data_IF_281846764358
#
_entry.id   IF_281846764358
#
_cell.length_a   1.000
_cell.length_b   1.000
_cell.length_c   1.000
_cell.angle_alpha   90.00
_cell.angle_beta   90.00
_cell.angle_gamma   90.00
#
_symmetry.space_group_name_H-M   'P 1'
#
loop_
_entity.id
_entity.type
_entity.pdbx_description
1 polymer ?
#
# COMPACT_ATOMS: atom_id res chain seq x y z
N UNK A 1 -3.79 -9.57 4.62
CA UNK A 1 -2.69 -11.11 3.63
C UNK A 1 -2.10 -11.89 4.27
N UNK A 2 -1.35 -12.67 3.69
CA UNK A 2 -0.32 -13.46 4.65
C UNK A 2 0.73 -13.40 4.12
N UNK A 3 1.20 -12.51 3.17
CA UNK A 3 2.33 -11.78 2.51
C UNK A 3 2.17 -10.91 2.09
N UNK A 4 3.39 -9.73 1.82
CA UNK A 4 2.88 -8.62 0.70
C UNK A 4 2.42 -8.70 -0.74
N UNK A 5 1.57 -8.09 -1.05
CA UNK A 5 1.42 -7.88 -2.29
C UNK A 5 2.66 -7.23 -3.30
N UNK A 6 2.74 -7.68 -4.48
CA UNK A 6 3.63 -7.56 -5.40
C UNK A 6 3.58 -6.52 -6.03
N UNK A 7 4.50 -5.59 -6.77
CA UNK A 7 4.30 -5.43 -7.92
C UNK A 7 3.42 -5.42 -9.11
N UNK A 8 3.49 -6.63 -9.32
CA UNK A 8 3.21 -7.53 -10.33
C UNK A 8 1.43 -7.49 -10.02
N UNK A 9 1.16 -7.95 -9.07
CA UNK A 9 -0.36 -8.28 -8.32
C UNK A 9 -1.13 -6.91 -8.13
N UNK A 10 -0.35 -5.61 -8.04
CA UNK A 10 -1.00 -4.49 -7.79
C UNK A 10 -1.36 -4.26 -9.34
N UNK A 11 -0.37 -4.05 -10.06
CA UNK A 11 -0.77 -3.80 -11.58
C UNK A 11 -2.00 -4.95 -11.99
N UNK A 12 -1.81 -6.15 -11.92
CA UNK A 12 -2.83 -6.79 -12.41
C UNK A 12 -4.59 -6.38 -11.89
N UNK A 13 -4.26 -6.08 -10.60
CA UNK A 13 -5.14 -5.94 -9.65
C UNK A 13 -5.77 -4.63 -9.96
N UNK A 14 -5.38 -3.26 -10.59
CA UNK A 14 -5.72 -2.19 -10.99
C UNK A 14 -6.36 -2.28 -12.36
N UNK A 15 -5.77 -3.14 -13.23
CA UNK A 15 -6.14 -3.48 -14.33
C UNK A 15 -7.73 -4.65 -14.63
N UNK A 16 -7.94 -5.58 -13.45
CA UNK A 16 -9.24 -5.70 -13.59
C UNK A 16 -10.00 -4.88 -13.18
N UNK A 17 -9.92 -4.54 -12.09
CA UNK A 17 -10.75 -3.00 -11.53
C UNK A 17 -11.18 -1.98 -12.91
N UNK A 18 -10.36 -2.00 -13.33
CA UNK A 18 -10.26 -1.38 -14.92
C UNK A 18 -11.29 -1.70 -15.68
N UNK A 19 -10.76 -3.19 -15.68
CA UNK A 19 -11.79 -3.91 -17.15
C UNK A 19 -13.15 -4.35 -16.33
N UNK A 20 -13.28 -4.72 -15.21
CA UNK A 20 -14.72 -4.38 -14.82
C UNK A 20 -15.59 -3.13 -14.79
N UNK A 21 -14.96 -1.67 -14.42
CA UNK A 21 -15.75 -1.03 -14.78
C UNK A 21 -15.57 -0.44 -16.47
N UNK A 22 -15.19 -1.07 -17.30
CA UNK A 22 -15.14 -0.74 -18.91
C UNK A 22 -14.59 0.38 -19.01
N UNK A 23 -12.98 0.34 -18.25
CA UNK A 23 -12.53 1.82 -18.71
C UNK A 23 -10.80 1.05 -19.28
N UNK A 24 -10.95 0.12 -20.14
CA UNK A 24 -9.60 -0.87 -20.63
C UNK A 24 -9.94 -0.14 -22.05
N UNK A 25 -9.54 0.37 -22.80
CA UNK A 25 -9.47 1.19 -24.31
C UNK A 25 -9.27 -0.39 -25.17
N UNK A 26 -10.11 -0.47 -25.96
CA UNK A 26 -9.75 -1.49 -27.02
C UNK A 26 -8.71 -1.65 -27.90
N UNK A 27 -8.03 -0.20 -28.18
CA UNK A 27 -6.78 -0.26 -28.72
C UNK A 27 -5.89 -0.65 -28.22
N UNK A 28 -5.46 -1.34 -26.84
CA UNK A 28 -4.67 -2.30 -26.30
C UNK A 28 -4.15 -3.66 -27.26
N UNK A 29 -2.84 -3.24 -27.75
CA UNK A 29 -2.02 -4.64 -28.12
C UNK A 29 -1.98 -5.06 -27.11
N UNK A 30 -1.63 -4.54 -25.37
CA UNK A 30 -1.29 -5.81 -24.57
C UNK A 30 -1.47 -4.49 -23.70
N UNK A 31 -1.30 -4.91 -22.35
CA UNK A 31 -1.27 -4.61 -20.94
C UNK A 31 -0.31 -5.95 -20.13
N UNK A 32 0.61 -5.60 -20.29
CA UNK A 32 1.57 -6.70 -19.32
C UNK A 32 2.17 -6.00 -17.77
N UNK A 33 1.94 -6.84 -16.70
CA UNK A 33 2.68 -6.58 -15.45
C UNK A 33 4.11 -6.59 -15.90
N UNK A 34 4.74 -6.21 -14.76
CA UNK A 34 6.79 -6.29 -14.74
C UNK A 34 6.80 -8.07 -14.93
N UNK A 35 7.87 -8.16 -15.36
CA UNK A 35 8.50 -9.19 -15.23
C UNK A 35 9.63 -9.33 -13.94
N UNK A 36 9.81 -8.76 -13.24
CA UNK A 36 10.54 -8.53 -12.11
C UNK A 36 9.63 -8.11 -10.82
N UNK A 37 8.92 -8.65 -10.23
CA UNK A 37 8.17 -8.19 -9.17
C UNK A 37 8.98 -8.21 -8.21
N UNK A 38 8.37 -7.06 -7.41
CA UNK A 38 9.12 -6.81 -5.98
C UNK A 38 7.96 -6.58 -4.70
N UNK A 39 7.66 -7.21 -3.39
CA UNK A 39 7.21 -6.71 -2.76
C UNK A 39 6.78 -5.49 -1.96
N UNK A 40 5.44 -5.01 -1.75
CA UNK A 40 5.02 -3.75 -1.88
C UNK A 40 4.65 -3.71 -0.03
N UNK A 41 6.13 -3.40 0.86
CA UNK A 41 5.86 -3.24 2.18
C UNK A 41 5.07 -2.10 2.95
N UNK A 42 5.38 -0.42 2.59
CA UNK A 42 4.95 0.49 2.76
C UNK A 42 3.53 0.71 1.33
N UNK A 43 2.92 1.39 2.11
CA UNK A 43 1.77 2.24 1.28
C UNK A 43 1.87 4.01 0.96
N UNK A 44 3.04 4.27 1.61
CA UNK A 44 3.53 5.59 1.07
C UNK A 44 5.05 5.39 -0.39
N UNK A 45 4.51 4.88 -1.08
CA UNK A 45 5.02 5.04 -2.23
C UNK A 45 4.37 5.93 -3.18
N UNK A 46 4.94 6.70 -4.27
CA UNK A 46 4.56 7.41 -5.37
C UNK A 46 4.45 6.84 -6.23
N UNK A 47 3.57 6.78 -7.02
CA UNK A 47 2.81 6.17 -8.63
C UNK A 47 3.83 7.30 -9.28
N UNK A 48 4.28 6.89 -10.43
CA UNK A 48 4.86 7.87 -11.83
C UNK A 48 4.69 6.85 -12.49
N UNK A 49 4.51 7.59 -14.40
CA UNK A 49 4.97 7.02 -14.89
C UNK A 49 5.48 7.62 -16.36
N UNK A 50 5.22 6.84 -17.19
CA UNK A 50 6.21 7.82 -18.67
C UNK A 50 5.10 7.47 -20.11
N UNK A 51 4.34 8.40 -20.31
CA UNK A 51 3.15 8.44 -21.58
C UNK A 51 4.12 8.63 -22.68
N UNK A 52 4.35 8.19 -23.59
CA UNK A 52 5.12 8.16 -24.67
C UNK A 52 4.56 7.58 -26.01
N UNK A 53 5.23 8.42 -27.08
CA UNK A 53 4.92 7.14 -28.54
C UNK A 53 6.42 6.85 -28.60
N UNK A 54 5.95 5.49 -29.14
CA UNK A 54 6.93 4.46 -29.54
C UNK A 54 7.80 4.94 -30.25
N UNK A 55 9.37 4.90 -30.07
CA UNK A 55 10.22 4.76 -31.05
C UNK A 55 10.00 4.39 -32.62
N UNK A 56 9.14 2.77 -32.62
CA UNK A 56 8.89 2.46 -33.85
C UNK A 56 7.59 2.47 -33.70
N UNK A 57 6.49 2.10 -33.51
CA UNK A 57 5.63 1.79 -33.31
C UNK A 57 4.31 2.40 -32.19
N UNK A 58 3.24 1.99 -31.79
CA UNK A 58 2.03 2.28 -31.06
C UNK A 58 2.59 3.42 -30.34
N UNK A 59 2.04 3.95 -28.84
CA UNK A 59 2.25 4.52 -27.71
C UNK A 59 2.62 3.71 -26.48
N UNK A 60 2.89 3.99 -25.77
CA UNK A 60 3.29 3.55 -24.44
C UNK A 60 2.90 3.82 -22.93
N UNK A 61 2.36 3.51 -22.11
CA UNK A 61 2.49 3.87 -20.82
C UNK A 61 2.91 3.18 -19.73
N UNK A 62 4.11 3.43 -19.43
CA UNK A 62 5.00 2.85 -18.52
C UNK A 62 4.54 3.21 -16.76
N UNK A 63 4.23 1.95 -16.19
CA UNK A 63 4.03 2.74 -14.83
C UNK A 63 5.12 2.11 -13.81
N UNK A 64 5.43 2.84 -12.62
CA UNK A 64 6.74 2.68 -11.76
C UNK A 64 5.67 2.95 -10.36
N UNK A 65 6.53 2.19 -9.27
CA UNK A 65 6.33 3.06 -7.80
C UNK A 65 7.97 3.47 -7.35
N UNK A 66 7.88 4.89 -7.02
CA UNK A 66 9.08 5.41 -5.95
C UNK A 66 9.21 5.44 -4.53
N UNK A 67 9.78 4.60 -3.84
CA UNK A 67 10.09 4.87 -2.76
C UNK A 67 11.05 5.94 -2.40
N UNK A 68 10.92 6.20 -0.97
CA UNK A 68 12.15 7.18 -0.26
C UNK A 68 12.34 6.94 1.04
N UNK A 69 13.80 6.16 1.21
CA UNK A 69 13.56 5.79 2.82
C UNK A 69 15.49 5.92 3.23
N UNK A 70 15.50 6.25 3.95
CA UNK A 70 16.66 6.80 4.65
C UNK A 70 17.77 7.16 3.40
N UNK A 71 16.77 8.53 2.74
CA UNK A 71 17.80 9.30 1.85
C UNK A 71 17.52 9.05 0.71
N UNK A 72 17.59 7.35 -0.01
CA UNK A 72 17.73 6.92 -1.03
C UNK A 72 16.39 6.93 -1.96
N UNK A 73 16.40 6.62 -3.25
CA UNK A 73 15.34 6.59 -4.01
C UNK A 73 15.39 5.24 -4.58
N UNK A 74 14.28 4.74 -4.89
CA UNK A 74 14.45 3.39 -5.25
C UNK A 74 12.93 3.43 -6.06
N UNK A 75 13.37 2.54 -7.44
CA UNK A 75 12.24 2.54 -8.43
C UNK A 75 12.09 1.07 -8.73
N UNK A 76 10.33 0.91 -8.72
CA UNK A 76 10.34 -0.46 -9.12
C UNK A 76 9.20 -0.36 -10.19
N UNK A 77 8.81 -1.18 -11.26
CA UNK A 77 8.06 -1.25 -12.46
C UNK A 77 6.97 -2.02 -12.00
N UNK A 78 5.49 -1.28 -12.21
CA UNK A 78 4.25 -1.88 -12.15
C UNK A 78 4.32 -2.58 -13.27
N UNK A 79 4.37 -2.29 -14.65
CA UNK A 79 4.03 -2.60 -15.63
C UNK A 79 3.56 -1.55 -16.48
N UNK A 80 3.49 -2.07 -17.45
CA UNK A 80 3.12 -1.60 -19.45
C UNK A 80 1.89 -1.70 -19.99
N UNK A 81 1.21 -0.58 -20.58
CA UNK A 81 0.40 -0.64 -21.67
C UNK A 81 0.39 -0.22 -22.94
N UNK A 82 0.49 -0.94 -23.93
CA UNK A 82 0.92 -0.72 -25.38
C UNK A 82 -0.25 -0.74 -26.31
N UNK A 83 -0.09 0.69 -27.60
CA UNK A 83 -1.14 0.58 -28.59
C UNK A 83 -0.29 -0.04 -29.53
N UNK A 84 -1.07 -0.34 -30.83
CA UNK A 84 -0.29 -0.22 -32.06
C UNK A 84 -0.55 0.91 -32.82
N UNK A 85 -1.62 1.83 -32.60
CA UNK A 85 -2.28 3.16 -32.99
C UNK A 85 -1.01 4.02 -32.28
N UNK A 86 -0.99 5.17 -33.25
CA UNK A 86 0.31 6.20 -33.08
C UNK A 86 -0.37 7.48 -33.16
N UNK A 87 -2.03 7.29 -33.62
CA UNK A 87 -2.59 8.66 -33.40
C UNK A 87 -2.99 9.70 -32.47
N UNK A 88 -3.05 11.18 -32.84
CA UNK A 88 -3.62 12.37 -31.73
C UNK A 88 -4.45 11.21 -30.76
N UNK A 89 -6.02 10.56 -31.48
CA UNK A 89 -6.77 10.14 -30.14
C UNK A 89 -6.44 8.93 -29.64
N UNK A 90 -5.27 8.20 -30.41
CA UNK A 90 -5.15 7.24 -29.10
C UNK A 90 -3.93 7.52 -28.36
N UNK A 91 -3.25 8.56 -28.43
CA UNK A 91 -2.78 9.54 -27.04
C UNK A 91 -3.40 9.85 -26.10
N UNK A 92 -4.61 10.69 -26.59
CA UNK A 92 -5.63 11.14 -25.57
C UNK A 92 -6.52 9.73 -24.68
N UNK A 93 -6.54 8.57 -25.76
CA UNK A 93 -7.42 7.81 -25.11
C UNK A 93 -6.50 7.07 -23.89
N UNK A 94 -4.61 7.02 -24.25
CA UNK A 94 -3.71 6.42 -23.35
C UNK A 94 -3.56 7.10 -22.08
N UNK A 95 -3.93 8.48 -22.50
CA UNK A 95 -3.94 9.78 -21.47
C UNK A 95 -4.95 9.48 -20.37
N UNK A 96 -6.68 8.85 -20.44
CA UNK A 96 -7.41 9.10 -19.98
C UNK A 96 -7.43 7.53 -19.47
N UNK A 97 -6.80 6.58 -19.88
CA UNK A 97 -6.69 5.32 -19.03
C UNK A 97 -5.31 5.58 -18.26
N UNK A 98 -4.16 6.60 -18.02
CA UNK A 98 -3.24 7.02 -16.96
C UNK A 98 -3.88 7.27 -16.20
N UNK A 99 -5.03 8.37 -15.99
CA UNK A 99 -5.60 8.79 -15.05
C UNK A 99 -6.61 7.99 -14.64
N UNK A 100 -7.64 7.35 -15.07
CA UNK A 100 -8.29 6.00 -14.70
C UNK A 100 -7.67 5.11 -13.71
N UNK A 101 -6.25 4.40 -14.30
CA UNK A 101 -5.17 3.94 -13.87
C UNK A 101 -4.84 4.79 -12.16
N UNK A 102 -4.48 5.62 -12.13
CA UNK A 102 -4.27 6.78 -11.16
C UNK A 102 -5.38 6.54 -9.96
N UNK A 103 -6.80 7.13 -10.56
CA UNK A 103 -7.97 6.78 -9.59
C UNK A 103 -8.06 6.01 -8.77
N UNK A 104 -7.86 4.81 -9.58
CA UNK A 104 -8.24 3.24 -8.83
C UNK A 104 -7.03 2.72 -8.01
N UNK A 105 -5.92 2.67 -8.75
CA UNK A 105 -4.70 2.72 -7.59
C UNK A 105 -4.91 3.35 -6.15
N UNK A 106 -4.78 4.63 -6.34
CA UNK A 106 -5.01 5.59 -4.82
C UNK A 106 -6.36 5.11 -4.38
N UNK A 107 -7.29 5.09 -4.97
CA UNK A 107 -8.38 3.87 -4.23
C UNK A 107 -8.41 3.25 -3.40
N UNK A 108 -7.79 2.17 -4.26
CA UNK A 108 -7.18 0.56 -3.71
C UNK A 108 -6.53 0.44 -2.72
N UNK A 109 -5.60 1.30 -2.69
CA UNK A 109 -4.23 1.26 -1.64
C UNK A 109 -5.08 2.09 -0.42
N UNK A 110 -5.65 2.84 -0.44
CA UNK A 110 -6.61 3.88 0.69
C UNK A 110 -7.33 2.89 1.55
N UNK A 111 -8.03 1.77 0.89
CA UNK A 111 -9.27 1.07 1.42
C UNK A 111 -8.32 -0.32 1.68
N UNK A 112 -7.11 -0.53 1.42
CA UNK A 112 -6.54 -1.90 1.35
C UNK A 112 -5.41 -1.04 2.57
N UNK A 113 -5.01 -0.11 2.72
CA UNK A 113 -3.82 0.26 3.51
C UNK A 113 -2.96 -1.13 4.47
N UNK A 114 -3.88 -2.01 5.61
CA UNK A 114 -3.08 -2.39 5.84
C UNK A 114 -2.74 -3.77 5.36
N UNK A 115 -3.07 -4.50 4.47
CA UNK A 115 -2.46 -5.32 3.26
C UNK A 115 -1.10 -4.24 2.70
N UNK A 116 -0.75 -3.02 2.76
CA UNK A 116 0.63 -2.50 2.72
C UNK A 116 1.30 -2.14 3.29
N UNK A 117 1.13 -2.42 5.20
CA UNK A 117 2.00 -1.77 5.65
C UNK A 117 2.50 -3.43 6.73
N UNK A 118 3.52 -3.65 5.95
CA UNK A 118 4.47 -4.74 6.72
C UNK A 118 5.81 -4.74 7.43
N UNK A 119 5.96 -3.37 7.69
CA UNK A 119 6.78 -2.85 8.56
C UNK A 119 6.85 -2.09 9.60
N UNK A 120 7.34 -2.12 10.55
CA UNK A 120 7.37 -1.58 12.18
C UNK A 120 6.37 -2.67 13.17
N UNK A 121 5.75 -1.96 13.78
CA UNK A 121 4.71 -1.94 14.76
C UNK A 121 3.82 -1.43 15.29
N UNK A 122 2.19 -1.85 14.97
CA UNK A 122 1.27 -1.18 15.37
C UNK A 122 0.73 -0.83 17.11
N UNK A 123 0.62 -0.31 17.72
CA UNK A 123 0.18 0.25 19.07
C UNK A 123 -1.37 0.93 19.16
N UNK A 124 -2.32 -0.02 19.40
CA UNK A 124 -3.57 0.51 19.85
C UNK A 124 -3.83 0.13 21.39
N UNK A 125 -4.60 1.07 21.92
CA UNK A 125 -5.60 1.11 23.17
C UNK A 125 -6.70 0.85 22.92
N UNK A 126 -7.17 0.62 24.29
CA UNK A 126 -8.63 0.04 24.03
C UNK A 126 -8.91 1.19 25.49
N UNK A 127 -10.76 1.39 24.99
CA UNK A 127 -11.40 2.18 26.32
C UNK A 127 -11.44 1.20 27.30
N UNK A 128 -12.41 1.69 28.70
CA UNK A 128 -12.97 1.23 29.83
C UNK A 128 -13.58 0.08 29.17
N UNK A 129 -14.79 -0.19 28.04
CA UNK A 129 -15.44 -1.20 27.71
C UNK A 129 -14.72 -1.85 27.02
N UNK A 130 -13.47 -1.79 26.97
CA UNK A 130 -12.56 -3.10 25.86
C UNK A 130 -13.21 -2.79 24.52
N UNK A 131 -13.00 -1.60 24.12
CA UNK A 131 -13.60 -1.09 23.04
C UNK A 131 -12.44 -0.38 22.22
N UNK A 132 -11.84 -0.89 20.67
CA UNK A 132 -10.43 0.08 20.25
C UNK A 132 -10.92 1.18 20.20
N UNK A 133 -9.44 2.10 20.56
CA UNK A 133 -9.58 3.55 19.68
C UNK A 133 -9.83 3.67 18.76
N UNK A 134 -10.21 5.04 18.19
CA UNK A 134 -10.66 5.39 16.75
C UNK A 134 -9.65 5.42 16.39
N UNK A 135 -7.99 5.52 16.95
CA UNK A 135 -6.83 5.94 16.19
C UNK A 135 -5.50 4.92 16.78
N UNK A 136 -4.83 4.58 16.37
CA UNK A 136 -3.98 4.08 16.45
C UNK A 136 -1.99 4.73 16.50
N UNK A 137 -0.99 4.47 16.81
CA UNK A 137 0.18 4.82 16.21
C UNK A 137 0.57 3.52 16.02
N UNK A 138 1.53 4.23 14.96
CA UNK A 138 2.91 3.16 14.33
C UNK A 138 4.07 3.87 14.67
N UNK A 139 4.38 2.69 14.87
CA UNK A 139 6.00 2.78 15.27
C UNK A 139 7.25 2.07 14.10
N UNK A 140 8.08 2.63 14.28
CA UNK A 140 8.95 1.75 13.07
C UNK A 140 9.71 0.70 13.69
N UNK A 141 9.92 0.08 14.65
CA UNK A 141 10.25 -0.52 15.46
C UNK A 141 9.57 -1.25 16.96
N UNK A 142 10.19 -2.11 17.58
CA UNK A 142 9.16 -3.06 18.66
C UNK A 142 9.80 -2.22 19.83
N UNK A 143 10.75 -1.66 19.68
CA UNK A 143 11.07 -0.65 21.16
C UNK A 143 10.48 0.43 21.22
N UNK A 144 10.58 1.32 20.17
CA UNK A 144 9.72 2.17 20.23
C UNK A 144 8.07 2.17 20.15
N UNK A 145 7.54 1.16 19.97
CA UNK A 145 6.17 0.26 20.31
C UNK A 145 6.31 0.02 21.71
N UNK A 146 7.05 -0.64 22.48
CA UNK A 146 6.92 -0.66 23.83
C UNK A 146 7.29 0.40 24.52
N UNK A 147 7.80 0.91 24.46
CA UNK A 147 7.90 2.31 25.24
C UNK A 147 6.30 3.07 24.79
N UNK A 148 6.00 3.60 23.92
CA UNK A 148 5.03 3.72 23.35
C UNK A 148 3.45 3.01 24.28
N UNK A 149 3.77 1.58 24.62
CA UNK A 149 2.52 1.02 25.11
C UNK A 149 2.83 1.18 26.74
N UNK A 150 3.93 1.76 27.00
CA UNK A 150 4.42 1.76 28.80
C UNK A 150 3.62 3.58 28.74
N UNK A 151 3.79 4.16 28.27
CA UNK A 151 3.07 5.24 27.83
C UNK A 151 1.52 5.69 28.37
N UNK A 152 0.84 4.46 26.97
CA UNK A 152 -0.72 4.20 27.11
C UNK A 152 -1.15 3.57 28.32
N UNK A 153 -0.19 2.63 28.53
CA UNK A 153 -0.98 2.02 29.87
C UNK A 153 -1.07 2.76 31.24
N UNK A 154 -0.68 3.70 30.94
CA UNK A 154 -0.57 5.21 32.55
C UNK A 154 -2.01 5.43 32.32
N UNK A 155 -3.09 5.62 30.40
CA UNK A 155 -4.28 6.18 30.79
C UNK A 155 -5.48 5.36 30.31
N UNK A 156 -4.96 3.93 29.65
CA UNK A 156 -6.49 3.34 29.14
C UNK A 156 -5.90 1.49 29.85
N UNK A 157 -6.34 0.75 30.08
CA UNK A 157 -7.04 -0.37 31.07
C UNK A 157 -6.52 -1.48 29.84
N UNK A 158 -6.22 -1.08 28.57
CA UNK A 158 -5.97 -2.44 27.51
C UNK A 158 -5.08 -1.55 26.19
N UNK A 159 -3.88 -2.16 26.37
CA UNK A 159 -2.96 -2.07 25.17
C UNK A 159 -2.51 -3.17 23.80
N UNK A 160 -2.71 -2.92 22.70
CA UNK A 160 -2.40 -4.27 21.86
C UNK A 160 -1.36 -3.37 21.18
N UNK A 161 0.08 -4.25 21.18
CA UNK A 161 0.94 -3.99 19.97
C UNK A 161 1.07 -5.32 18.73
N UNK A 162 0.71 -4.97 17.70
CA UNK A 162 0.88 -5.54 16.22
C UNK A 162 2.21 -5.11 15.45
N UNK A 163 2.71 -6.72 15.76
CA UNK A 163 4.05 -6.77 14.70
C UNK A 163 3.69 -6.79 13.26
N UNK A 164 3.58 -6.03 12.83
CA UNK A 164 3.24 -5.54 10.87
C UNK A 164 3.94 -6.91 10.02
N UNK A 165 4.80 -6.80 9.72
CA UNK A 165 5.86 -8.32 9.91
C UNK A 165 4.89 -9.52 9.23
N UNK A 166 4.71 -10.35 10.95
CA UNK A 166 4.00 -11.31 11.21
C UNK A 166 2.62 -11.24 11.28
N UNK A 167 2.22 -10.06 11.61
CA UNK A 167 0.35 -9.89 12.17
C UNK A 167 0.44 -10.55 13.84
N UNK A 168 1.28 -10.39 14.59
CA UNK A 168 1.02 -11.50 15.82
C UNK A 168 0.75 -10.26 16.38
N UNK A 169 -0.43 -10.22 16.84
CA UNK A 169 -0.74 -9.37 18.49
C UNK A 169 0.00 -9.62 19.62
N UNK A 170 0.42 -8.94 20.88
CA UNK A 170 0.96 -8.90 22.03
C UNK A 170 -0.09 -8.17 23.06
N UNK A 171 -0.47 -8.57 23.61
CA UNK A 171 -2.09 -7.55 24.60
C UNK A 171 -1.44 -8.22 25.59
N UNK A 172 -1.63 -6.29 26.47
CA UNK A 172 -0.86 -5.60 27.69
C UNK A 172 -2.46 -5.29 28.56
N UNK A 173 -2.39 -5.47 29.94
CA UNK A 173 -3.24 -4.97 30.28
C UNK A 173 -2.99 -4.10 31.95
N UNK A 174 -3.18 -3.12 32.30
CA UNK A 174 -3.29 -2.73 33.41
C UNK A 174 -3.69 -3.68 34.33
N UNK A 175 -2.72 -4.81 34.81
CA UNK A 175 -3.44 -5.23 36.00
C UNK A 175 -2.80 -4.79 37.04
N UNK A 176 -3.86 -4.56 37.96
CA UNK A 176 -3.89 -3.57 38.97
C UNK A 176 -2.59 -4.26 40.13
N UNK A 177 -2.00 -3.74 40.49
CA UNK A 177 -0.82 -3.33 41.33
C UNK A 177 -1.50 -3.01 42.84
N UNK A 178 -2.14 -3.78 42.98
CA UNK A 178 -2.96 -3.93 44.52
C UNK A 178 -3.39 -5.16 44.80
N UNK A 179 -2.14 -6.01 45.60
CA UNK A 179 -2.64 -6.50 47.15
C UNK A 179 -1.65 -8.06 47.30
N UNK A 180 0.10 -7.79 47.17
CA UNK A 180 0.73 -8.37 48.32
C UNK A 180 0.98 -7.02 49.20
N UNK A 181 0.22 -6.57 50.21
CA UNK A 181 0.94 -5.99 51.17
C UNK A 181 0.19 -6.73 52.78
N UNK A 182 0.48 -7.70 52.89
CA UNK A 182 0.02 -8.23 54.21
C UNK A 182 1.12 -9.52 54.65
#
# INVERSE_FOLDING_TARGET
>A
MKRPMTTKELFEKIRDILKEKGKLPDILDYGLATDKPIPIRNYEFDLKNNLDYGSSEGIYLDLWIVYFSDGERSTHDLGTFKTLDSSNDAMHIMADLLADFIIEEASYVNKNRDDFTWEGADVRAFDENGKPLNWCYSCNDMEDALNRKDDLLKEYPKVVIRDNATREEKHFSREEESEETQ
#
